data_IF_386400732006
#
_entry.id   IF_386400732006
#
_cell.length_a   1.000
_cell.length_b   1.000
_cell.length_c   1.000
_cell.angle_alpha   90.00
_cell.angle_beta   90.00
_cell.angle_gamma   90.00
#
_symmetry.space_group_name_H-M   'P 1'
#
loop_
_entity.id
_entity.type
_entity.pdbx_description
1 polymer ?
#
# COMPACT_ATOMS: atom_id res chain seq x y z
N UNK A 1 -13.21 2.01 -2.78
CA UNK A 1 -11.41 2.39 -3.00
C UNK A 1 -11.33 3.12 -1.40
N UNK A 2 -10.11 2.94 -0.65
CA UNK A 2 -9.88 3.24 0.01
C UNK A 2 -9.00 4.56 -0.15
N UNK A 3 -8.84 5.80 0.48
CA UNK A 3 -8.60 6.71 0.29
C UNK A 3 -7.75 7.75 1.32
N UNK A 4 -6.59 8.51 1.71
CA UNK A 4 -6.53 8.88 2.64
C UNK A 4 -6.23 10.50 2.77
N UNK A 5 -6.57 11.38 3.96
CA UNK A 5 -6.62 12.56 3.93
C UNK A 5 -5.21 13.45 4.46
N UNK A 6 -4.16 13.77 3.87
CA UNK A 6 -3.08 14.13 3.82
C UNK A 6 -3.06 15.55 3.64
N UNK A 7 -2.89 16.07 4.68
CA UNK A 7 -2.95 18.00 4.52
C UNK A 7 -4.08 18.37 4.02
N UNK A 8 -5.25 17.62 4.60
CA UNK A 8 -6.57 18.31 4.24
C UNK A 8 -6.62 18.10 2.69
N UNK A 9 -5.75 17.27 1.54
CA UNK A 9 -5.74 16.23 0.49
C UNK A 9 -5.82 15.05 0.33
N UNK A 10 -7.00 14.64 0.01
CA UNK A 10 -7.38 13.78 -0.51
C UNK A 10 -6.74 12.61 -1.49
N UNK A 11 -6.08 11.55 -1.29
CA UNK A 11 -5.23 10.89 -2.05
C UNK A 11 -5.74 9.34 -2.21
N UNK A 12 -5.79 8.79 -3.89
CA UNK A 12 -5.74 6.92 -3.85
C UNK A 12 -5.14 6.46 -2.96
N UNK A 13 -5.45 5.33 -2.11
CA UNK A 13 -4.97 4.38 -1.51
C UNK A 13 -5.03 2.90 -2.34
N UNK A 14 -4.20 2.15 -2.91
CA UNK A 14 -4.30 1.07 -3.10
C UNK A 14 -3.18 -0.23 -3.35
N UNK A 15 -3.18 -1.25 -2.41
CA UNK A 15 -2.16 -2.26 -2.57
C UNK A 15 -2.26 -2.26 -3.20
N UNK A 16 -1.11 -2.13 -4.15
CA UNK A 16 -0.78 -3.02 -5.26
C UNK A 16 0.66 -3.96 -5.53
N UNK A 17 0.94 -4.48 -6.33
CA UNK A 17 1.78 -5.19 -6.77
C UNK A 17 3.45 -4.21 -6.49
N UNK A 18 3.14 -3.02 -7.23
CA UNK A 18 4.06 -1.78 -7.33
C UNK A 18 4.57 -1.13 -6.61
N UNK A 19 3.27 -0.80 -5.11
CA UNK A 19 3.79 -0.52 -3.59
C UNK A 19 4.58 -1.43 -2.86
N UNK A 20 4.40 -2.78 -3.50
CA UNK A 20 4.60 -4.14 -3.03
C UNK A 20 6.66 -3.98 -3.08
N UNK A 21 6.35 -3.61 -4.48
CA UNK A 21 8.04 -3.88 -4.92
C UNK A 21 8.72 -3.13 -4.28
N UNK A 22 7.89 -1.59 -4.40
CA UNK A 22 8.82 -0.25 -3.91
C UNK A 22 9.03 -0.49 -2.16
N UNK A 23 8.05 -1.04 -1.29
CA UNK A 23 8.44 -1.10 -0.21
C UNK A 23 9.74 -2.01 0.14
N UNK A 24 9.70 -2.90 -1.00
CA UNK A 24 10.67 -3.83 -1.01
C UNK A 24 12.28 -3.62 -1.15
N UNK A 25 11.94 -2.59 -2.06
CA UNK A 25 13.27 -2.63 -2.78
C UNK A 25 14.24 -1.28 -1.56
N UNK A 26 12.62 -0.30 -1.26
CA UNK A 26 13.41 0.58 -0.06
C UNK A 26 13.54 0.06 1.63
N UNK A 27 12.85 -1.37 1.76
CA UNK A 27 13.53 -1.39 3.07
C UNK A 27 14.25 -2.81 3.56
N UNK A 28 14.46 -3.55 2.51
CA UNK A 28 14.60 -4.68 1.93
C UNK A 28 14.01 -5.23 3.16
N UNK A 29 12.45 -5.57 2.91
CA UNK A 29 11.78 -6.52 3.75
C UNK A 29 10.69 -6.71 3.47
N UNK A 30 10.14 -7.63 3.67
CA UNK A 30 8.39 -8.26 2.83
C UNK A 30 7.65 -7.01 3.79
N UNK A 31 6.47 -7.42 3.30
CA UNK A 31 5.21 -6.51 3.81
C UNK A 31 4.82 -7.49 5.03
N UNK A 32 4.80 -8.76 4.90
CA UNK A 32 4.87 -9.44 5.96
C UNK A 32 5.83 -8.95 7.24
N UNK A 33 6.69 -7.91 7.48
CA UNK A 33 7.78 -8.00 9.15
C UNK A 33 7.58 -6.49 9.01
N UNK A 34 6.24 -5.84 8.42
CA UNK A 34 5.89 -4.95 9.14
C UNK A 34 5.74 -4.81 10.58
N UNK A 35 4.49 -5.51 10.84
CA UNK A 35 4.22 -6.16 12.60
C UNK A 35 3.17 -4.91 12.88
N UNK A 36 4.40 -4.09 13.90
CA UNK A 36 4.02 -2.99 14.60
C UNK A 36 5.47 -2.14 14.68
N UNK A 37 5.62 -2.60 13.43
CA UNK A 37 6.76 -1.04 13.41
C UNK A 37 6.25 -0.10 12.69
N UNK A 38 6.08 1.20 13.16
CA UNK A 38 5.59 2.53 12.73
C UNK A 38 5.98 2.77 11.54
N UNK A 39 7.60 2.64 11.47
CA UNK A 39 8.49 3.42 10.74
C UNK A 39 7.81 2.59 9.66
N UNK A 40 8.01 1.16 9.35
CA UNK A 40 7.69 0.16 8.24
C UNK A 40 6.10 0.81 7.60
N UNK A 41 5.42 0.84 8.60
CA UNK A 41 3.80 1.08 7.97
C UNK A 41 3.64 2.35 7.47
N UNK A 42 4.56 3.60 7.59
CA UNK A 42 4.65 4.58 7.26
C UNK A 42 5.44 4.55 5.65
N UNK A 43 6.19 4.07 6.13
CA UNK A 43 6.94 3.80 4.43
C UNK A 43 5.55 3.08 3.38
N UNK A 44 5.11 1.67 4.28
CA UNK A 44 4.88 1.11 3.23
C UNK A 44 3.10 1.64 2.70
N UNK A 45 2.36 2.57 3.46
CA UNK A 45 1.86 3.42 3.10
C UNK A 45 1.83 4.62 2.22
N UNK A 46 3.10 5.24 2.45
CA UNK A 46 3.21 5.99 1.27
C UNK A 46 3.92 5.66 -0.13
N UNK A 47 4.03 4.08 -0.03
CA UNK A 47 4.30 3.00 -1.15
C UNK A 47 2.63 2.90 -1.85
N UNK A 48 2.01 2.61 -0.99
CA UNK A 48 0.27 2.50 -1.48
C UNK A 48 -0.25 3.58 -2.18
N UNK A 49 0.44 4.76 -1.41
CA UNK A 49 -0.50 6.38 -2.10
C UNK A 49 0.47 6.58 -3.34
N UNK A 50 1.48 6.57 -3.15
CA UNK A 50 2.41 6.74 -4.45
C UNK A 50 1.91 5.67 -5.44
N UNK A 51 1.80 4.50 -5.57
CA UNK A 51 1.69 3.61 -6.53
C UNK A 51 -0.01 4.04 -7.16
N UNK A 52 -0.50 4.32 -6.19
CA UNK A 52 -2.20 4.03 -6.48
C UNK A 52 -2.67 5.95 -7.80
N UNK A 53 -1.83 7.13 -6.80
CA UNK A 53 -1.65 8.19 -7.80
C UNK A 53 -0.82 7.92 -8.85
N UNK A 54 -0.19 7.37 -9.34
CA UNK A 54 1.12 6.83 -10.34
C UNK A 54 -0.19 6.37 -11.26
N UNK A 55 -0.79 5.24 -11.29
CA UNK A 55 -1.67 4.71 -11.56
C UNK A 55 -3.11 5.22 -12.22
N UNK A 56 -3.52 6.46 -11.32
CA UNK A 56 -4.59 7.52 -11.60
C UNK A 56 -4.34 8.54 -11.80
N UNK A 57 -2.83 8.51 -12.35
CA UNK A 57 -2.27 10.30 -13.05
C UNK A 57 -2.66 10.97 -12.01
N UNK A 58 -2.43 10.93 -10.56
CA UNK A 58 -2.85 12.33 -9.30
C UNK A 58 -1.48 12.54 -9.45
N UNK A 59 -1.19 13.86 -8.97
CA UNK A 59 0.08 14.33 -8.97
C UNK A 59 0.04 14.03 -7.24
N UNK A 60 1.10 13.88 -6.95
CA UNK A 60 1.73 13.45 -5.24
C UNK A 60 3.23 14.27 -5.12
N UNK A 61 3.33 15.23 -5.09
CA UNK A 61 4.45 16.12 -4.72
C UNK A 61 4.79 15.69 -3.20
N UNK A 62 4.41 14.80 -2.73
CA UNK A 62 5.32 14.90 -0.97
C UNK A 62 6.19 13.82 -0.54
N UNK A 63 7.20 14.06 -0.17
CA UNK A 63 8.45 12.86 -0.17
C UNK A 63 8.00 11.99 1.14
N UNK A 64 8.47 11.41 1.48
CA UNK A 64 8.24 10.31 2.43
C UNK A 64 7.78 11.02 4.01
N UNK A 65 9.00 11.73 4.32
CA UNK A 65 8.44 12.74 5.64
C UNK A 65 7.64 13.62 6.02
N UNK A 66 7.35 14.68 4.82
CA UNK A 66 6.49 15.09 4.80
C UNK A 66 5.07 14.85 4.59
N UNK A 67 5.05 13.46 4.12
CA UNK A 67 3.91 12.59 4.14
C UNK A 67 3.67 12.17 5.42
N UNK A 68 4.74 11.24 6.16
CA UNK A 68 4.80 11.41 7.89
C UNK A 68 4.15 12.75 8.60
N UNK A 69 4.77 13.68 8.54
CA UNK A 69 4.42 14.85 9.50
C UNK A 69 2.89 14.90 9.00
N UNK A 70 2.16 14.40 7.92
CA UNK A 70 0.81 14.57 7.97
C UNK A 70 0.04 13.82 8.27
N UNK A 71 0.76 12.48 8.81
CA UNK A 71 -0.07 11.21 9.31
C UNK A 71 -0.21 11.24 10.45
N UNK A 72 -1.72 11.56 11.15
CA UNK A 72 -2.19 11.08 12.82
C UNK A 72 -2.25 9.80 12.75
N UNK A 73 -1.78 9.34 14.12
CA UNK A 73 -1.90 8.13 14.86
C UNK A 73 -2.95 7.23 14.37
N UNK A 74 -4.34 8.10 14.65
CA UNK A 74 -5.35 7.43 14.32
C UNK A 74 -5.40 6.87 12.58
N UNK A 75 -4.89 7.81 11.26
CA UNK A 75 -4.91 7.01 10.29
C UNK A 75 -3.57 5.70 9.94
N UNK A 76 -2.96 5.75 10.71
CA UNK A 76 -1.91 5.04 10.89
C UNK A 76 -2.72 3.60 11.74
N UNK A 77 -3.55 3.71 12.68
CA UNK A 77 -3.86 2.37 13.18
C UNK A 77 -5.06 2.15 12.23
N UNK A 78 -6.05 2.61 11.31
CA UNK A 78 -6.86 2.46 10.49
C UNK A 78 -6.11 1.74 9.55
N UNK A 79 -5.54 2.36 8.95
CA UNK A 79 -4.21 1.97 8.15
C UNK A 79 -3.75 0.35 8.35
N UNK A 80 -3.43 -0.01 9.59
CA UNK A 80 -2.85 -1.64 10.15
C UNK A 80 -3.85 -2.08 10.35
N UNK A 81 -5.06 -2.26 10.61
CA UNK A 81 -6.02 -2.80 10.54
C UNK A 81 -6.88 -2.94 9.24
N UNK A 82 -6.65 -2.21 8.14
CA UNK A 82 -6.89 -2.43 6.72
C UNK A 82 -6.13 -3.64 6.16
N UNK A 83 -4.42 -3.34 6.43
CA UNK A 83 -3.80 -3.91 5.86
C UNK A 83 -3.95 -5.31 6.28
N UNK A 84 -4.22 -5.74 8.18
CA UNK A 84 -4.60 -6.75 8.59
C UNK A 84 -5.66 -7.56 7.55
N UNK A 85 -7.03 -6.95 7.31
CA UNK A 85 -7.63 -7.74 6.46
C UNK A 85 -7.17 -8.15 5.18
N UNK A 86 -6.60 -7.10 4.16
CA UNK A 86 -5.65 -7.59 2.74
C UNK A 86 -5.03 -8.68 2.97
N UNK A 87 -4.38 -8.45 3.64
CA UNK A 87 -3.11 -9.79 4.12
C UNK A 87 -3.61 -11.32 4.30
N UNK A 88 -5.06 -11.26 5.14
CA UNK A 88 -5.65 -12.32 5.32
C UNK A 88 -6.41 -13.16 3.85
N UNK A 89 -6.99 -11.88 3.49
CA UNK A 89 -7.77 -12.16 1.70
C UNK A 89 -6.83 -12.70 1.13
N UNK A 90 -5.77 -12.31 0.72
CA UNK A 90 -4.35 -12.63 -0.17
C UNK A 90 -4.15 -14.11 0.38
N UNK A 91 -4.33 -14.89 1.94
CA UNK A 91 -4.53 -15.87 1.99
C UNK A 91 -5.27 -17.22 1.70
N UNK A 92 -6.28 -16.28 1.18
CA UNK A 92 -7.65 -17.11 1.27
C UNK A 92 -7.63 -17.75 -0.25
N UNK A 93 -6.55 -17.31 -1.22
CA UNK A 93 -7.04 -18.14 -2.72
C UNK A 93 -5.50 -18.54 -2.99
N UNK A 94 -5.64 -19.94 -3.06
CA UNK A 94 -4.97 -20.61 -3.97
C UNK A 94 -6.35 -21.29 -4.80
N UNK A 95 -7.04 -20.50 -5.40
CA UNK A 95 -7.95 -21.03 -6.68
C UNK A 95 -7.10 -20.86 -8.30
N UNK A 96 -6.17 -21.66 -8.39
CA UNK A 96 -5.72 -22.31 -9.75
C UNK A 96 -6.50 -21.52 -10.41
N UNK A 97 -5.32 -20.61 -11.58
CA UNK A 97 -6.11 -20.19 -12.86
C UNK A 97 -4.41 -20.16 -13.54
N UNK A 98 -4.34 -21.87 -14.50
CA UNK A 98 -2.52 -21.61 -14.90
C UNK A 98 -3.36 -22.82 -16.03
N UNK A 99 -2.86 -22.99 -17.23
CA UNK A 99 -3.29 -21.85 -17.88
C UNK A 99 -3.36 -22.99 -19.23
N UNK A 100 -3.65 -22.06 -20.58
CA UNK A 100 -3.41 -22.90 -22.25
C UNK A 100 -4.76 -22.98 -22.89
N UNK A 101 -4.94 -22.44 -24.14
CA UNK A 101 -4.14 -22.26 -25.31
C UNK A 101 -4.96 -21.96 -26.20
N UNK A 102 -4.63 -21.44 -27.75
CA UNK A 102 -5.10 -21.09 -28.68
C UNK A 102 -5.66 -22.19 -29.49
N UNK A 103 -6.91 -22.07 -30.37
CA UNK A 103 -7.33 -22.41 -31.58
C UNK A 103 -7.38 -23.95 -31.83
N UNK A 104 -8.03 -25.04 -32.17
CA UNK A 104 -8.67 -24.78 -33.69
C UNK A 104 -9.76 -25.90 -33.76
#
# INVERSE_FOLDING_TARGET
MKRITVYGKEYPMRMTMGAMLRFKRETDRDVSEIGTDVSLMVIFLFCCVASACNADGVAFDLDIDKFADGLGMDMLNEFAESMQEDVDESKKKPETTSPQTLTN
#
